data_IF_532653346083
#
_entry.id   IF_532653346083
#
_cell.length_a   1.000
_cell.length_b   1.000
_cell.length_c   1.000
_cell.angle_alpha   90.00
_cell.angle_beta   90.00
_cell.angle_gamma   90.00
#
_symmetry.space_group_name_H-M   'P 1'
#
loop_
_entity.id
_entity.type
_entity.pdbx_description
1 polymer ?
#
# COMPACT_ATOMS: atom_id res chain seq x y z
N UNK A 1 13.27 12.13 1.56
CA UNK A 1 12.14 11.35 1.81
C UNK A 1 11.16 11.84 1.03
N UNK A 2 10.90 12.87 1.30
CA UNK A 2 9.64 13.91 1.04
C UNK A 2 8.85 13.54 -0.75
N UNK A 3 9.85 14.00 -1.29
CA UNK A 3 9.78 13.48 -2.88
C UNK A 3 9.71 12.10 -3.22
N UNK A 4 10.18 11.06 -2.92
CA UNK A 4 10.20 9.69 -2.58
C UNK A 4 8.94 8.60 -2.90
N UNK A 5 8.62 9.86 -1.44
CA UNK A 5 7.25 9.09 -0.65
C UNK A 5 5.78 9.62 -1.74
N UNK A 6 5.85 10.65 -2.57
CA UNK A 6 5.34 10.87 -3.43
C UNK A 6 5.38 10.37 -4.88
N UNK A 7 6.46 9.44 -5.33
CA UNK A 7 6.74 8.95 -6.32
C UNK A 7 7.68 10.42 -7.39
N UNK A 8 7.83 10.95 -7.02
CA UNK A 8 8.49 12.11 -7.15
C UNK A 8 10.38 11.94 -7.94
N UNK A 9 10.48 10.64 -8.40
CA UNK A 9 11.88 10.40 -8.75
C UNK A 9 13.04 11.33 -9.21
N UNK A 10 12.28 11.92 -10.38
CA UNK A 10 13.37 12.96 -10.73
C UNK A 10 13.60 14.46 -9.73
N UNK A 11 12.92 14.34 -8.92
CA UNK A 11 13.30 15.76 -7.78
C UNK A 11 13.94 15.04 -6.87
N UNK A 12 13.84 13.90 -6.73
CA UNK A 12 14.86 13.03 -5.58
C UNK A 12 16.03 12.90 -6.25
N UNK A 13 16.22 12.75 -7.43
CA UNK A 13 17.67 12.59 -8.01
C UNK A 13 18.57 14.25 -8.15
N UNK A 14 17.60 14.69 -8.68
CA UNK A 14 18.14 16.45 -8.76
C UNK A 14 18.39 16.71 -7.50
N UNK A 15 17.71 16.82 -6.74
CA UNK A 15 17.82 17.42 -5.38
C UNK A 15 19.76 16.74 -4.35
N UNK A 16 19.77 15.32 -4.96
CA UNK A 16 21.21 14.46 -4.88
C UNK A 16 22.14 14.96 -5.67
N UNK A 17 21.86 15.46 -7.07
CA UNK A 17 22.94 16.06 -7.67
C UNK A 17 23.54 17.22 -7.07
N UNK A 18 22.06 17.92 -6.93
CA UNK A 18 22.38 19.55 -6.08
C UNK A 18 23.58 19.10 -4.77
N UNK A 19 23.29 18.51 -4.13
CA UNK A 19 23.57 17.81 -2.68
C UNK A 19 25.34 17.85 -3.10
N UNK A 20 25.45 17.15 -4.31
CA UNK A 20 27.15 16.93 -4.30
C UNK A 20 27.57 18.31 -5.11
N UNK A 21 27.10 18.44 -5.96
CA UNK A 21 27.37 19.97 -6.20
C UNK A 21 27.72 20.93 -5.65
N UNK A 22 26.82 21.16 -4.65
CA UNK A 22 27.33 22.03 -3.26
C UNK A 22 28.14 21.80 -2.49
N UNK A 23 28.92 20.65 -2.83
CA UNK A 23 29.77 19.91 -1.85
C UNK A 23 28.96 19.14 -0.69
N UNK A 24 28.25 19.20 -0.23
CA UNK A 24 27.84 18.43 0.77
C UNK A 24 27.75 17.03 0.43
N UNK A 25 28.18 16.05 1.70
CA UNK A 25 28.36 14.79 1.36
C UNK A 25 26.85 13.91 1.92
N UNK A 26 26.27 12.81 1.00
CA UNK A 26 25.36 12.16 1.02
C UNK A 26 25.82 11.44 2.51
N UNK A 27 24.95 10.76 3.42
CA UNK A 27 24.91 9.43 4.11
C UNK A 27 24.12 8.56 4.17
N UNK A 28 23.94 7.91 5.01
CA UNK A 28 22.97 6.56 5.35
C UNK A 28 21.32 7.24 4.84
N UNK A 29 21.00 8.00 5.61
CA UNK A 29 19.68 8.25 5.37
C UNK A 29 19.36 8.92 3.84
N UNK A 30 20.41 9.90 2.86
CA UNK A 30 20.10 10.70 1.65
C UNK A 30 19.75 9.27 0.96
N UNK A 31 20.89 7.68 0.87
CA UNK A 31 20.68 6.34 0.26
C UNK A 31 19.43 5.40 0.65
N UNK A 32 19.18 5.88 1.71
CA UNK A 32 17.90 5.32 1.72
C UNK A 32 16.25 6.10 1.04
N UNK A 33 16.56 7.18 1.04
CA UNK A 33 15.71 8.17 0.12
C UNK A 33 15.54 7.92 -1.03
N UNK A 34 17.10 7.91 -1.49
CA UNK A 34 17.41 7.66 -3.14
C UNK A 34 16.81 5.74 -3.61
N UNK A 35 16.87 5.35 -3.06
CA UNK A 35 16.68 3.98 -2.88
C UNK A 35 15.31 3.18 -2.82
N UNK A 36 14.65 4.27 -2.10
CA UNK A 36 13.04 4.01 -1.41
C UNK A 36 12.11 4.70 -3.22
N UNK A 37 13.29 5.79 -3.70
CA UNK A 37 12.47 6.71 -4.53
C UNK A 37 12.46 5.54 -5.65
N UNK A 38 13.87 4.78 -5.89
CA UNK A 38 13.62 3.66 -6.86
C UNK A 38 12.73 2.65 -6.81
N UNK A 39 12.34 2.13 -5.36
CA UNK A 39 11.56 1.19 -5.24
C UNK A 39 10.16 1.29 -5.22
N UNK A 40 9.81 2.84 -5.40
CA UNK A 40 8.38 3.49 -5.24
C UNK A 40 8.35 3.42 -6.87
N UNK A 41 9.06 3.67 -7.84
CA UNK A 41 9.08 4.13 -8.94
C UNK A 41 9.64 2.72 -9.50
N UNK A 42 9.42 1.87 -9.23
CA UNK A 42 10.02 0.29 -9.79
C UNK A 42 11.20 0.87 -10.89
N UNK A 43 12.40 1.39 -10.60
CA UNK A 43 13.84 1.48 -11.65
C UNK A 43 14.64 0.62 -10.41
N UNK A 44 14.66 -0.66 -11.04
CA UNK A 44 15.92 -1.59 -10.63
C UNK A 44 16.99 -1.31 -11.24
N UNK A 45 17.84 -0.50 -12.24
CA UNK A 45 18.31 -0.22 -13.09
C UNK A 45 19.30 1.14 -11.81
N UNK A 46 18.80 1.75 -11.24
CA UNK A 46 19.12 2.88 -10.98
C UNK A 46 18.99 2.48 -8.87
N UNK A 47 18.32 1.34 -9.08
CA UNK A 47 18.32 1.03 -7.47
C UNK A 47 19.94 0.47 -7.32
N UNK A 48 20.20 -0.50 -8.29
CA UNK A 48 21.54 -1.38 -8.34
C UNK A 48 22.54 0.14 -8.41
N UNK A 49 22.76 0.78 -9.30
CA UNK A 49 23.80 1.85 -9.37
C UNK A 49 23.71 2.92 -8.34
N UNK A 50 22.49 2.90 -7.34
CA UNK A 50 22.70 3.80 -6.13
C UNK A 50 23.48 3.27 -4.84
N UNK A 51 23.05 1.72 -5.02
CA UNK A 51 23.45 1.18 -3.65
C UNK A 51 24.59 0.53 -4.02
N UNK A 52 25.53 0.14 -5.19
CA UNK A 52 26.88 0.16 -5.00
C UNK A 52 27.72 1.91 -5.23
N UNK A 53 26.71 3.14 -5.79
CA UNK A 53 27.19 3.99 -5.26
C UNK A 53 27.56 4.36 -3.90
N UNK A 54 26.91 4.20 -3.18
CA UNK A 54 26.77 4.25 -2.20
C UNK A 54 27.84 3.64 -1.29
N UNK A 55 28.53 2.55 -1.51
CA UNK A 55 29.80 1.57 -0.88
C UNK A 55 30.81 2.08 -2.11
N UNK A 56 30.86 2.42 -3.30
CA UNK A 56 32.13 2.05 -3.55
C UNK A 56 32.60 3.85 -3.82
N UNK A 57 31.53 4.76 -4.22
CA UNK A 57 31.63 6.02 -4.17
C UNK A 57 31.56 7.14 -3.06
N UNK A 58 31.26 6.89 -1.68
CA UNK A 58 30.83 7.35 -0.73
C UNK A 58 31.86 6.53 0.60
N UNK A 59 32.06 5.15 0.12
CA UNK A 59 32.10 4.80 1.54
C UNK A 59 31.10 3.83 2.38
N UNK A 60 30.02 4.59 2.35
CA UNK A 60 28.84 4.34 3.28
C UNK A 60 28.61 2.19 3.02
N UNK A 61 28.61 1.63 4.50
CA UNK A 61 28.27 0.69 4.36
C UNK A 61 26.22 0.26 4.22
N UNK A 62 26.03 -0.53 3.93
CA UNK A 62 24.16 -1.16 3.76
C UNK A 62 24.08 -1.51 4.92
N UNK A 63 22.48 -0.78 5.70
CA UNK A 63 22.13 -1.15 6.78
C UNK A 63 20.44 -1.51 6.37
N UNK A 64 19.67 -2.11 7.15
CA UNK A 64 18.76 -2.77 6.74
C UNK A 64 17.55 -1.72 6.54
N UNK A 65 17.64 -0.79 6.36
CA UNK A 65 17.20 -0.15 5.77
C UNK A 65 17.16 -0.34 4.30
N UNK A 66 18.34 -0.07 3.54
CA UNK A 66 19.16 0.28 2.22
C UNK A 66 18.48 -1.56 1.90
N UNK A 67 18.64 -2.38 2.41
CA UNK A 67 18.59 -3.75 1.97
C UNK A 67 16.91 -4.33 2.00
N UNK A 68 16.37 -3.17 2.91
CA UNK A 68 14.29 -3.19 2.82
C UNK A 68 14.39 -2.60 1.32
N UNK A 69 14.59 -1.42 0.91
CA UNK A 69 14.25 -0.55 -0.33
C UNK A 69 14.84 -1.83 -1.45
N UNK A 70 16.00 -2.18 -1.20
CA UNK A 70 15.86 -3.14 -2.68
C UNK A 70 15.48 -4.64 -2.81
N UNK A 71 15.31 -4.88 -1.52
CA UNK A 71 14.11 -5.91 -1.63
C UNK A 71 12.53 -5.75 -1.86
N UNK A 72 11.83 -4.69 -1.45
CA UNK A 72 10.75 -3.93 -2.00
C UNK A 72 10.55 -3.76 -3.50
N UNK A 73 12.10 -3.09 -4.22
CA UNK A 73 12.33 -3.24 -5.60
C UNK A 73 12.13 -4.12 -6.33
N UNK A 74 12.86 -5.25 -5.84
CA UNK A 74 13.12 -6.66 -6.29
C UNK A 74 11.75 -7.85 -6.07
N UNK A 75 11.34 -7.42 -5.04
CA UNK A 75 10.00 -8.13 -4.89
C UNK A 75 8.90 -7.57 -5.80
N UNK A 76 8.55 -5.88 -5.83
CA UNK A 76 8.04 -5.81 -6.80
C UNK A 76 7.38 -6.14 -8.30
N UNK A 77 9.23 -5.88 -8.35
CA UNK A 77 9.14 -6.80 -10.41
C UNK A 77 9.17 -8.12 -10.61
N UNK A 78 9.32 -8.92 -8.83
CA UNK A 78 8.86 -10.42 -9.29
C UNK A 78 10.38 -10.79 -9.28
N UNK A 79 11.49 -10.42 -9.34
CA UNK A 79 12.86 -10.98 -9.60
C UNK A 79 13.31 -11.71 -8.14
N UNK A 80 11.79 -12.79 -7.80
CA UNK A 80 12.34 -13.45 -6.52
C UNK A 80 13.47 -14.41 -6.62
N UNK A 81 14.43 -14.68 -7.41
CA UNK A 81 15.97 -15.23 -7.01
C UNK A 81 16.79 -14.54 -7.20
N UNK A 82 16.49 -13.39 -7.43
CA UNK A 82 17.59 -12.01 -7.29
C UNK A 82 17.53 -11.64 -6.02
N UNK A 83 16.19 -11.22 -5.70
CA UNK A 83 15.48 -11.28 -4.24
C UNK A 83 16.50 -12.34 -2.69
N UNK A 84 15.86 -13.52 -3.63
CA UNK A 84 16.41 -14.67 -2.82
C UNK A 84 17.86 -14.59 -2.44
N UNK A 85 18.72 -14.92 -3.41
CA UNK A 85 20.47 -14.59 -3.42
C UNK A 85 20.77 -13.39 -2.47
N UNK A 86 20.05 -12.14 -3.16
CA UNK A 86 20.17 -11.16 -2.62
C UNK A 86 20.12 -10.71 -0.57
N UNK A 87 19.06 -11.56 -0.34
CA UNK A 87 18.72 -12.33 1.19
C UNK A 87 20.37 -12.94 1.60
N UNK A 88 20.68 -13.87 1.23
CA UNK A 88 21.28 -14.48 1.28
C UNK A 88 23.20 -14.42 1.24
N UNK A 89 23.54 -13.35 0.66
CA UNK A 89 24.62 -12.49 0.74
C UNK A 89 24.76 -11.36 1.62
N UNK A 90 23.45 -11.02 2.31
CA UNK A 90 23.84 -10.09 3.29
C UNK A 90 24.22 -10.49 4.68
N UNK A 91 25.32 -9.17 4.47
CA UNK A 91 26.18 -9.61 5.74
C UNK A 91 25.58 -9.22 7.53
N UNK A 92 24.48 -9.05 7.00
CA UNK A 92 23.53 -8.74 8.08
C UNK A 92 22.37 -9.79 8.43
N UNK A 93 21.91 -9.95 9.78
CA UNK A 93 20.59 -10.58 9.87
C UNK A 93 19.22 -10.54 9.32
N UNK A 94 18.96 -11.21 8.07
CA UNK A 94 17.39 -10.64 7.87
C UNK A 94 16.25 -10.78 9.48
N UNK A 95 16.12 -9.27 8.66
CA UNK A 95 14.78 -9.03 10.04
C UNK A 95 13.45 -8.78 9.50
N UNK A 96 12.31 -9.00 10.24
CA UNK A 96 10.89 -9.17 10.14
C UNK A 96 10.25 -8.11 8.81
N UNK A 97 10.95 -7.26 8.91
CA UNK A 97 11.26 -6.25 7.63
C UNK A 97 11.50 -6.35 6.29
N UNK A 98 12.50 -7.12 6.26
CA UNK A 98 13.23 -7.82 5.22
C UNK A 98 11.83 -9.45 4.65
N UNK A 99 12.09 -10.33 5.33
CA UNK A 99 11.03 -10.26 5.21
C UNK A 99 9.66 -10.62 4.51
N UNK A 100 9.07 -9.26 5.64
CA UNK A 100 7.80 -8.86 5.26
C UNK A 100 7.49 -8.27 3.53
N UNK A 101 8.52 -7.23 3.73
CA UNK A 101 9.00 -7.22 2.04
C UNK A 101 8.79 -7.98 0.73
N UNK A 102 9.34 -9.24 1.00
CA UNK A 102 9.16 -10.80 0.09
C UNK A 102 7.90 -10.98 0.06
N UNK A 103 7.31 -11.53 1.69
CA UNK A 103 5.67 -11.26 1.86
C UNK A 103 4.45 -10.59 1.01
N UNK A 104 4.88 -9.28 1.18
CA UNK A 104 3.94 -8.26 0.22
C UNK A 104 4.02 -9.04 -1.08
N UNK A 105 5.81 -8.44 -1.93
CA UNK A 105 5.76 -9.19 -3.27
C UNK A 105 5.25 -10.19 -3.53
N UNK A 106 5.26 -11.24 -2.73
CA UNK A 106 4.78 -12.79 -3.35
C UNK A 106 3.25 -12.46 -3.40
N UNK A 107 2.45 -11.80 -2.49
CA UNK A 107 0.96 -11.70 -2.47
C UNK A 107 0.72 -11.02 -4.03
N UNK A 108 1.32 -9.95 -4.55
CA UNK A 108 1.06 -9.36 -6.13
C UNK A 108 1.66 -10.39 -7.46
N UNK A 109 2.80 -11.03 -7.12
CA UNK A 109 2.26 -11.95 -7.99
C UNK A 109 2.07 -13.78 -7.57
N UNK A 110 0.94 -13.59 -6.65
CA UNK A 110 0.33 -14.74 -6.19
C UNK A 110 1.33 -16.45 -5.62
N UNK A 111 2.60 -15.70 -5.45
CA UNK A 111 3.60 -16.78 -5.41
C UNK A 111 3.16 -17.30 -3.85
N UNK A 112 2.60 -18.23 -3.97
CA UNK A 112 2.34 -19.03 -2.18
C UNK A 112 3.72 -19.50 -2.10
N UNK A 113 4.15 -20.03 -2.34
CA UNK A 113 5.21 -20.83 -1.97
C UNK A 113 6.74 -20.21 -1.45
N UNK A 114 6.52 -18.66 -1.70
CA UNK A 114 7.55 -17.62 -1.18
C UNK A 114 6.57 -16.79 -0.06
N UNK A 115 5.51 -16.84 -0.26
CA UNK A 115 4.81 -16.23 1.13
C UNK A 115 4.54 -17.05 2.64
N UNK A 116 4.79 -18.75 2.10
CA UNK A 116 4.71 -19.51 2.97
C UNK A 116 6.12 -19.16 3.89
N UNK A 117 6.95 -19.63 2.94
CA UNK A 117 8.92 -19.26 3.53
C UNK A 117 8.86 -18.14 4.08
N UNK A 118 8.52 -16.58 3.50
CA UNK A 118 8.93 -15.55 4.18
C UNK A 118 7.73 -15.45 5.52
N UNK A 119 6.69 -15.67 5.90
CA UNK A 119 5.93 -15.79 6.79
C UNK A 119 6.54 -17.15 7.71
N UNK A 120 7.20 -18.22 7.34
CA UNK A 120 8.13 -18.56 8.87
C UNK A 120 8.83 -18.04 9.18
N UNK A 121 9.79 -17.66 8.10
CA UNK A 121 10.73 -16.57 8.86
C UNK A 121 10.49 -15.91 9.35
N UNK A 122 9.43 -14.86 9.38
CA UNK A 122 8.43 -13.73 9.61
C UNK A 122 8.52 -14.19 11.63
N UNK A 123 7.31 -15.47 11.46
CA UNK A 123 7.33 -16.06 12.58
C UNK A 123 8.55 -16.70 13.63
N UNK A 124 9.27 -17.36 12.94
CA UNK A 124 10.26 -17.68 13.80
C UNK A 124 11.00 -16.73 14.42
N UNK A 125 10.90 -15.57 14.22
CA UNK A 125 12.15 -14.66 14.84
C UNK A 125 11.31 -14.30 15.84
N UNK A 126 12.12 -14.28 17.21
CA UNK A 126 11.57 -14.09 18.47
C UNK A 126 12.15 -12.50 18.56
N UNK A 127 11.30 -11.69 18.63
CA UNK A 127 11.19 -10.28 18.98
C UNK A 127 10.02 -9.34 19.31
N UNK A 128 9.78 -7.94 20.05
CA UNK A 128 8.24 -7.62 20.69
C UNK A 128 7.52 -6.72 19.40
N UNK A 129 8.03 -6.74 18.23
CA UNK A 129 7.84 -5.77 16.77
C UNK A 129 6.16 -6.31 16.35
N UNK A 130 5.20 -5.53 16.43
CA UNK A 130 4.40 -5.20 16.16
C UNK A 130 3.87 -5.77 14.86
N UNK A 131 3.86 -7.20 14.24
CA UNK A 131 3.90 -7.31 12.87
C UNK A 131 2.21 -8.37 12.23
N UNK A 132 1.33 -7.91 12.91
CA UNK A 132 0.04 -8.21 12.35
C UNK A 132 0.07 -7.86 10.79
N UNK A 133 0.53 -6.98 10.82
CA UNK A 133 0.67 -7.02 8.98
C UNK A 133 0.79 -8.00 8.46
N UNK A 134 1.98 -8.74 8.66
CA UNK A 134 1.80 -10.37 8.20
C UNK A 134 1.36 -11.04 7.97
N UNK A 135 0.74 -11.50 9.28
CA UNK A 135 -0.54 -12.05 9.49
C UNK A 135 -1.46 -12.27 8.49
N UNK A 136 -2.24 -10.70 8.36
CA UNK A 136 -3.40 -10.72 7.91
C UNK A 136 -2.90 -10.23 6.04
N UNK A 137 -1.53 -10.07 5.61
CA UNK A 137 -1.13 -10.50 4.75
C UNK A 137 -1.45 -11.51 3.97
N UNK A 138 -0.64 -12.66 4.92
CA UNK A 138 -0.89 -14.44 4.40
C UNK A 138 -2.36 -14.73 4.31
N UNK A 139 -3.18 -14.18 5.75
CA UNK A 139 -4.51 -15.03 5.50
C UNK A 139 -5.37 -14.25 4.32
N UNK A 140 -4.85 -13.13 3.93
CA UNK A 140 -5.26 -12.63 2.32
C UNK A 140 -5.06 -13.42 1.54
N UNK A 141 -3.95 -13.44 1.17
CA UNK A 141 -3.72 -14.36 0.85
C UNK A 141 -4.04 -15.66 -0.08
N UNK A 142 -4.29 -16.71 1.40
CA UNK A 142 -5.12 -17.54 1.52
C UNK A 142 -6.32 -17.15 1.09
N UNK A 143 -7.08 -16.41 1.78
CA UNK A 143 -8.04 -16.58 1.26
C UNK A 143 -8.74 -16.34 -0.62
N UNK A 144 -7.98 -15.68 -1.02
CA UNK A 144 -7.65 -15.35 -2.10
C UNK A 144 -8.10 -16.33 -3.02
N UNK A 145 -6.98 -17.79 -2.35
CA UNK A 145 -6.48 -18.88 -2.91
C UNK A 145 -7.81 -20.10 -2.57
N UNK A 146 -9.01 -19.67 -1.75
CA UNK A 146 -9.74 -20.10 -0.96
C UNK A 146 -9.36 -21.30 -0.15
N UNK A 147 -8.28 -21.21 0.17
CA UNK A 147 -7.67 -21.87 1.23
C UNK A 147 -8.27 -21.39 2.51
N UNK A 148 -9.34 -21.60 3.14
CA UNK A 148 -10.28 -21.16 4.22
C UNK A 148 -9.37 -21.96 5.81
N UNK A 149 -9.39 -22.99 5.58
CA UNK A 149 -8.73 -23.87 6.77
C UNK A 149 -7.70 -23.07 7.36
N UNK A 150 -6.47 -22.89 6.32
CA UNK A 150 -5.29 -21.77 6.37
C UNK A 150 -5.65 -20.27 6.87
N UNK A 151 -6.51 -19.74 6.45
CA UNK A 151 -7.26 -18.57 7.23
C UNK A 151 -7.53 -18.76 8.80
N UNK A 152 -8.40 -19.53 8.72
CA UNK A 152 -8.88 -19.85 9.92
C UNK A 152 -7.45 -20.34 11.23
N UNK A 153 -6.79 -21.04 10.69
CA UNK A 153 -5.35 -21.43 11.16
C UNK A 153 -4.60 -20.23 11.87
N UNK A 154 -4.44 -19.06 10.65
CA UNK A 154 -4.11 -17.76 10.96
C UNK A 154 -4.49 -17.08 12.16
N UNK A 155 -5.83 -16.83 12.06
CA UNK A 155 -6.65 -16.21 12.86
C UNK A 155 -6.63 -16.98 14.15
N UNK A 156 -6.66 -18.12 14.50
CA UNK A 156 -6.19 -18.96 15.72
C UNK A 156 -4.97 -18.47 16.11
N UNK A 157 -3.65 -18.38 15.31
CA UNK A 157 -2.26 -17.95 15.79
C UNK A 157 -2.50 -16.90 16.13
N UNK A 158 -2.77 -15.47 15.60
CA UNK A 158 -2.97 -14.11 16.09
C UNK A 158 -3.81 -13.94 17.30
N UNK A 159 -4.84 -14.94 17.38
CA UNK A 159 -5.45 -14.73 18.90
C UNK A 159 -4.74 -15.65 20.23
N UNK A 160 -4.29 -16.63 19.49
CA UNK A 160 -3.07 -16.88 21.11
C UNK A 160 -2.16 -16.40 21.34
N UNK A 161 -1.92 -15.34 20.47
CA UNK A 161 -0.46 -14.38 20.42
C UNK A 161 -0.85 -13.30 20.84
N UNK A 162 -2.29 -13.04 21.21
CA UNK A 162 -2.80 -11.58 21.57
C UNK A 162 -3.02 -10.58 20.65
N UNK A 163 -2.90 -11.23 19.48
CA UNK A 163 -2.26 -9.71 18.28
C UNK A 163 -3.80 -9.27 18.29
N UNK A 164 -3.65 -8.31 17.96
CA UNK A 164 -5.09 -7.54 17.25
C UNK A 164 -4.79 -6.70 15.85
N UNK A 165 -5.63 -7.04 14.94
CA UNK A 165 -5.34 -6.57 13.42
C UNK A 165 -5.64 -5.02 14.06
N UNK A 166 -4.86 -3.96 13.16
CA UNK A 166 -4.73 -2.73 12.93
C UNK A 166 -6.01 -1.92 12.02
N UNK A 167 -7.04 -1.67 13.06
CA UNK A 167 -8.48 -1.21 12.30
C UNK A 167 -8.00 -0.06 11.49
N UNK A 168 -8.12 -0.79 9.87
CA UNK A 168 -8.25 0.84 8.86
C UNK A 168 -9.36 1.50 9.10
N UNK A 169 -8.57 3.14 8.55
CA UNK A 169 -9.47 4.29 9.03
C UNK A 169 -8.94 4.89 7.66
N UNK A 170 -9.83 5.85 6.97
CA UNK A 170 -9.13 6.98 6.29
C UNK A 170 -9.92 8.51 7.06
N UNK A 171 -8.82 9.34 7.18
CA UNK A 171 -8.98 10.68 7.35
C UNK A 171 -9.20 11.95 6.35
N UNK A 172 -9.99 12.63 6.46
CA UNK A 172 -9.95 13.59 5.30
C UNK A 172 -10.20 15.49 6.53
N UNK A 173 -9.36 16.03 6.00
CA UNK A 173 -8.93 17.02 6.26
C UNK A 173 -9.92 18.45 6.42
N UNK A 174 -11.06 19.09 7.00
CA UNK A 174 -11.95 20.16 6.38
C UNK A 174 -12.20 21.03 7.39
N UNK A 175 -12.18 22.13 6.83
CA UNK A 175 -12.26 23.50 7.82
C UNK A 175 -11.21 23.54 9.41
N UNK A 176 -9.85 22.89 8.89
CA UNK A 176 -9.35 23.04 10.30
C UNK A 176 -9.70 21.77 11.33
N UNK A 177 -10.62 20.23 10.95
CA UNK A 177 -11.07 19.34 11.51
C UNK A 177 -10.52 17.97 10.87
N UNK A 178 -10.39 16.91 11.54
CA UNK A 178 -10.25 16.13 11.33
C UNK A 178 -11.28 15.04 11.10
N UNK A 179 -11.65 14.76 9.96
CA UNK A 179 -13.12 13.64 10.02
C UNK A 179 -12.08 12.43 9.70
N UNK A 180 -12.89 11.46 10.94
CA UNK A 180 -12.39 9.48 10.78
C UNK A 180 -13.37 9.10 9.82
N UNK A 181 -13.09 8.13 9.18
CA UNK A 181 -13.83 7.26 8.57
C UNK A 181 -13.21 6.10 8.70
N UNK A 182 -14.25 5.37 9.25
CA UNK A 182 -14.15 3.05 8.78
C UNK A 182 -15.07 3.03 7.92
N UNK A 183 -14.53 1.43 7.46
CA UNK A 183 -15.66 0.73 6.42
C UNK A 183 -17.03 1.05 7.01
N UNK A 184 -17.64 1.16 5.86
CA UNK A 184 -19.39 1.01 6.36
C UNK A 184 -19.57 1.87 7.04
N UNK A 185 -18.91 3.32 7.47
CA UNK A 185 -19.27 4.40 8.61
C UNK A 185 -20.54 4.69 8.11
N UNK A 186 -21.48 5.20 9.22
CA UNK A 186 -22.99 5.77 8.80
C UNK A 186 -22.93 7.18 10.52
N UNK A 187 -22.01 7.00 11.06
CA UNK A 187 -21.84 7.91 12.49
C UNK A 187 -21.92 9.10 12.45
N UNK A 188 -21.30 9.74 11.05
CA UNK A 188 -21.67 11.41 10.52
C UNK A 188 -23.10 11.78 10.28
N UNK A 189 -23.30 13.15 10.50
CA UNK A 189 -24.64 13.53 10.35
C UNK A 189 -24.69 13.30 8.54
N UNK A 190 -23.83 13.74 7.89
CA UNK A 190 -23.77 14.25 6.89
C UNK A 190 -23.66 12.65 5.25
N UNK A 191 -23.85 11.44 6.54
CA UNK A 191 -23.63 9.63 6.23
C UNK A 191 -25.08 9.78 4.71
N UNK A 192 -26.23 10.31 4.88
CA UNK A 192 -27.35 10.04 3.77
C UNK A 192 -26.89 10.74 2.55
N UNK A 193 -26.70 11.83 2.60
CA UNK A 193 -25.36 12.93 1.49
C UNK A 193 -24.36 12.40 0.98
N UNK A 194 -22.95 11.59 1.76
CA UNK A 194 -22.15 10.96 1.57
C UNK A 194 -22.40 9.52 0.78
N UNK A 195 -23.40 8.80 0.81
CA UNK A 195 -23.45 7.41 0.23
C UNK A 195 -23.91 7.91 -0.80
N UNK A 196 -25.10 9.04 -0.88
CA UNK A 196 -25.96 9.57 -2.36
C UNK A 196 -24.54 9.75 -3.16
N UNK A 197 -23.74 10.21 -3.17
CA UNK A 197 -22.64 10.53 -3.95
C UNK A 197 -21.57 9.94 -4.42
N UNK A 198 -21.26 9.06 -3.61
CA UNK A 198 -20.59 7.44 -3.47
C UNK A 198 -21.31 6.87 -4.50
N UNK A 199 -22.38 6.43 -4.63
CA UNK A 199 -23.89 5.83 -5.45
C UNK A 199 -23.72 6.85 -6.81
N UNK A 200 -23.72 7.65 -7.05
CA UNK A 200 -22.98 8.66 -8.31
C UNK A 200 -22.31 8.33 -8.63
N UNK A 201 -20.93 8.51 -8.01
CA UNK A 201 -19.41 8.78 -8.60
C UNK A 201 -19.16 7.13 -9.05
N UNK A 202 -19.76 5.52 -8.43
CA UNK A 202 -19.65 4.43 -8.25
C UNK A 202 -20.20 4.05 -10.06
N UNK A 203 -21.55 4.70 -10.41
CA UNK A 203 -22.18 4.98 -11.54
C UNK A 203 -20.96 5.71 -12.16
N UNK A 204 -20.61 6.26 -11.76
CA UNK A 204 -19.67 7.23 -13.54
C UNK A 204 -18.53 6.53 -13.48
N UNK A 205 -18.16 5.83 -12.65
CA UNK A 205 -16.70 4.81 -12.71
C UNK A 205 -17.01 3.70 -13.92
N UNK A 206 -18.31 3.66 -13.91
CA UNK A 206 -18.46 1.94 -14.42
C UNK A 206 -18.85 0.90 -13.22
N UNK A 207 -18.66 0.99 -12.05
CA UNK A 207 -18.79 0.09 -10.89
C UNK A 207 -20.16 -0.83 -10.74
N UNK A 208 -21.03 -0.61 -11.62
CA UNK A 208 -22.63 -1.42 -11.64
C UNK A 208 -22.55 -2.20 -11.21
N UNK A 209 -23.43 -2.68 -10.08
CA UNK A 209 -23.79 -4.32 -9.54
C UNK A 209 -24.63 -4.94 -10.71
N UNK A 210 -23.83 -6.05 -11.51
CA UNK A 210 -24.90 -6.21 -12.27
C UNK A 210 -25.78 -6.89 -11.12
N UNK A 211 -27.32 -6.19 -11.61
CA UNK A 211 -28.52 -6.98 -10.59
C UNK A 211 -28.45 -8.18 -11.22
N UNK A 212 -28.34 -9.03 -10.19
CA UNK A 212 -28.62 -10.95 -11.10
C UNK A 212 -29.94 -10.81 -10.34
N UNK A 213 -31.22 -9.78 -10.36
CA UNK A 213 -32.36 -10.67 -10.18
C UNK A 213 -32.69 -11.25 -11.02
N UNK A 214 -31.95 -12.60 -10.99
CA UNK A 214 -33.03 -14.01 -11.56
C UNK A 214 -31.94 -15.32 -10.87
N UNK A 215 -32.28 -15.22 -9.29
CA UNK A 215 -32.53 -16.42 -9.01
C UNK A 215 -32.92 -17.91 -9.34
N UNK A 216 -31.84 -18.70 -9.55
CA UNK A 216 -32.14 -20.21 -9.25
C UNK A 216 -31.65 -20.87 -8.72
N UNK A 217 -31.09 -21.68 -7.61
CA UNK A 217 -30.30 -22.27 -6.83
C UNK A 217 -29.61 -20.90 -5.54
N UNK A 218 -29.66 -20.95 -4.72
CA UNK A 218 -29.22 -20.56 -3.56
C UNK A 218 -28.58 -21.64 -2.84
N UNK A 219 -27.27 -21.94 -2.96
CA UNK A 219 -26.77 -22.82 -1.97
C UNK A 219 -26.60 -22.34 -0.65
N UNK A 220 -27.01 -22.68 0.23
CA UNK A 220 -27.34 -22.43 1.49
C UNK A 220 -25.65 -21.19 2.62
N UNK A 221 -24.12 -22.30 2.26
CA UNK A 221 -23.44 -21.63 2.26
C UNK A 221 -23.39 -19.59 1.76
N UNK A 222 -23.69 -19.52 1.18
CA UNK A 222 -23.45 -17.94 0.70
C UNK A 222 -23.86 -17.26 0.95
N UNK A 223 -25.32 -17.65 1.91
CA UNK A 223 -25.82 -16.39 2.35
C UNK A 223 -25.42 -15.56 3.87
N UNK A 224 -24.24 -16.46 4.06
CA UNK A 224 -23.53 -15.71 5.33
C UNK A 224 -22.67 -14.34 5.06
N UNK A 225 -22.27 -13.74 3.77
CA UNK A 225 -21.30 -13.15 3.67
C UNK A 225 -21.88 -11.78 3.13
N UNK A 226 -22.34 -10.84 4.10
CA UNK A 226 -22.51 -9.80 3.76
C UNK A 226 -20.96 -9.37 2.85
N UNK A 227 -20.92 -9.19 1.48
CA UNK A 227 -19.84 -9.37 1.14
C UNK A 227 -19.32 -7.79 1.30
N UNK A 228 -18.18 -7.97 1.57
CA UNK A 228 -17.30 -6.11 2.09
C UNK A 228 -17.26 -5.75 0.31
N UNK A 229 -17.69 -4.72 0.02
CA UNK A 229 -18.34 -3.61 -1.05
C UNK A 229 -17.11 -2.87 -1.24
N UNK A 230 -16.22 -2.91 -1.91
CA UNK A 230 -14.77 -2.02 -2.23
C UNK A 230 -15.48 -0.07 -2.45
N UNK A 231 -17.18 -0.33 -2.98
CA UNK A 231 -17.35 1.09 -2.60
C UNK A 231 -17.96 1.66 -1.26
N UNK A 232 -17.67 0.80 -0.42
CA UNK A 232 -18.35 0.81 1.15
C UNK A 232 -16.76 1.03 1.96
N UNK A 233 -15.33 1.21 1.26
CA UNK A 233 -14.22 1.48 1.80
C UNK A 233 -14.44 2.70 2.68
N UNK A 234 -13.44 2.78 3.68
CA UNK A 234 -12.98 3.97 4.57
C UNK A 234 -12.78 5.67 4.01
N UNK A 235 -11.92 4.78 2.62
CA UNK A 235 -11.10 5.78 1.61
C UNK A 235 -12.29 6.44 1.16
N UNK A 236 -13.02 5.75 0.32
CA UNK A 236 -14.25 6.22 -0.22
C UNK A 236 -15.00 7.21 0.20
N UNK A 237 -15.56 6.69 1.37
CA UNK A 237 -16.46 7.46 2.34
C UNK A 237 -15.67 9.46 2.51
N UNK A 238 -14.71 8.74 2.73
CA UNK A 238 -13.84 10.02 3.14
C UNK A 238 -13.84 10.57 1.80
N UNK A 239 -13.35 9.89 0.72
CA UNK A 239 -13.49 11.04 -0.62
C UNK A 239 -14.65 11.50 -0.73
N UNK A 240 -15.83 10.82 -0.34
CA UNK A 240 -17.30 11.49 -1.31
C UNK A 240 -17.27 12.88 -0.28
N UNK A 241 -16.72 12.77 1.37
CA UNK A 241 -17.54 13.82 2.47
C UNK A 241 -16.15 15.46 1.80
N UNK A 242 -14.85 14.80 1.53
CA UNK A 242 -14.06 15.67 1.24
C UNK A 242 -14.46 16.23 -0.28
N UNK A 243 -14.94 15.92 -1.30
CA UNK A 243 -15.83 16.28 -2.57
C UNK A 243 -17.05 17.24 -1.88
N UNK A 244 -18.05 16.63 -1.41
CA UNK A 244 -19.30 17.35 -0.71
C UNK A 244 -18.68 18.59 -0.30
N UNK A 245 -17.01 18.54 0.61
CA UNK A 245 -16.70 19.90 1.30
C UNK A 245 -15.95 21.10 0.79
N UNK A 246 -15.45 20.70 -0.31
CA UNK A 246 -14.54 21.38 -1.19
C UNK A 246 -14.87 22.22 -2.36
N UNK A 247 -14.51 23.29 -2.58
CA UNK A 247 -14.93 23.93 -3.95
C UNK A 247 -14.25 23.49 -5.32
N UNK A 248 -14.71 23.10 -6.04
CA UNK A 248 -14.47 22.38 -7.28
C UNK A 248 -13.26 22.41 -7.53
N UNK A 249 -12.54 21.62 -8.35
CA UNK A 249 -11.14 22.13 -8.70
C UNK A 249 -9.97 22.29 -7.67
N UNK A 250 -10.32 22.18 -6.42
CA UNK A 250 -9.27 22.48 -5.22
C UNK A 250 -9.10 21.01 -4.80
N UNK A 251 -7.78 20.83 -5.02
CA UNK A 251 -7.00 19.63 -4.57
C UNK A 251 -7.80 18.93 -3.28
N UNK A 252 -7.86 17.21 -3.19
CA UNK A 252 -8.60 16.70 -2.45
C UNK A 252 -7.31 15.54 -1.58
N UNK A 253 -6.60 16.01 -0.73
CA UNK A 253 -6.18 14.99 0.39
C UNK A 253 -6.43 14.42 1.26
N UNK A 254 -6.16 13.24 1.16
CA UNK A 254 -6.97 12.31 1.71
C UNK A 254 -5.85 11.13 2.44
N UNK A 255 -5.72 11.06 4.33
CA UNK A 255 -5.11 10.13 4.68
C UNK A 255 -5.79 8.33 5.05
N UNK A 256 -4.71 7.55 4.94
CA UNK A 256 -5.14 6.45 5.24
C UNK A 256 -4.53 5.34 6.05
N UNK A 257 -4.98 4.92 7.14
CA UNK A 257 -3.48 4.29 7.93
C UNK A 257 -3.17 3.04 7.60
N UNK A 258 -3.57 2.19 6.35
CA UNK A 258 -3.40 0.75 6.11
C UNK A 258 -3.28 1.46 4.57
N UNK A 259 -2.02 0.57 3.64
CA UNK A 259 -2.33 0.26 2.61
C UNK A 259 -3.49 0.40 1.78
N UNK A 260 -3.57 1.33 1.16
CA UNK A 260 -5.15 1.39 0.26
C UNK A 260 -5.16 0.07 -0.86
N UNK A 261 -6.71 -0.76 -0.92
CA UNK A 261 -6.69 -1.63 -1.52
C UNK A 261 -6.48 -1.56 -3.16
N UNK A 262 -6.41 -1.95 -4.22
CA UNK A 262 -6.24 -2.04 -5.35
C UNK A 262 -7.71 -1.45 -6.30
N UNK A 263 -9.02 -1.68 -5.89
CA UNK A 263 -10.25 -1.34 -6.14
C UNK A 263 -10.16 -0.44 -5.89
N UNK A 264 -9.79 0.33 -4.43
CA UNK A 264 -9.80 1.73 -4.53
C UNK A 264 -9.27 2.69 -5.20
N UNK A 265 -7.58 2.21 -5.08
CA UNK A 265 -6.64 2.59 -6.23
C UNK A 265 -6.91 2.85 -7.67
N UNK A 266 -7.98 1.92 -7.97
CA UNK A 266 -8.28 2.09 -9.42
C UNK A 266 -9.66 3.07 -9.42
N UNK A 267 -10.45 3.01 -8.48
CA UNK A 267 -11.16 4.14 -8.30
C UNK A 267 -11.36 5.36 -8.31
N UNK A 268 -10.15 5.98 -7.00
CA UNK A 268 -9.58 6.77 -7.19
C UNK A 268 -9.33 7.62 -8.68
N UNK A 269 -8.53 6.70 -9.14
CA UNK A 269 -8.20 7.56 -10.51
C UNK A 269 -9.21 7.79 -11.39
N UNK A 270 -10.61 7.02 -11.68
CA UNK A 270 -11.66 7.16 -11.89
C UNK A 270 -12.05 8.54 -11.95
N UNK A 271 -12.25 8.14 -10.63
CA UNK A 271 -13.28 9.40 -9.27
C UNK A 271 -12.30 10.80 -9.50
N UNK A 272 -11.28 10.70 -9.63
CA UNK A 272 -10.11 11.91 -9.99
C UNK A 272 -10.52 12.58 -11.75
N UNK A 273 -10.59 11.98 -12.75
CA UNK A 273 -11.25 12.17 -14.10
C UNK A 273 -12.42 12.90 -14.22
N UNK A 274 -13.63 12.14 -13.67
CA UNK A 274 -14.82 12.68 -13.37
C UNK A 274 -14.80 14.00 -12.70
N UNK A 275 -14.55 13.89 -11.61
CA UNK A 275 -14.64 15.28 -10.83
C UNK A 275 -13.88 16.57 -11.80
N UNK A 276 -12.77 16.21 -12.55
CA UNK A 276 -11.97 16.92 -12.73
C UNK A 276 -11.13 17.64 -11.41
N UNK A 277 -10.74 16.58 -10.68
CA UNK A 277 -9.52 16.97 -9.15
C UNK A 277 -8.80 16.00 -9.39
N UNK A 278 -7.52 16.89 -8.71
CA UNK A 278 -6.37 16.19 -8.13
C UNK A 278 -6.82 15.23 -6.79
N UNK A 279 -6.90 14.46 -6.61
CA UNK A 279 -6.73 13.92 -5.46
C UNK A 279 -5.55 13.25 -4.84
N UNK A 280 -5.57 13.17 -3.80
CA UNK A 280 -4.17 12.62 -3.52
C UNK A 280 -4.54 11.97 -2.10
N UNK A 281 -4.08 10.44 -2.02
CA UNK A 281 -4.52 9.34 -0.88
C UNK A 281 -3.06 9.01 -0.51
N UNK A 282 -2.77 9.68 1.07
CA UNK A 282 -1.57 9.05 1.52
C UNK A 282 -1.86 7.69 2.15
N UNK A 283 -1.11 6.85 2.01
CA UNK A 283 -1.40 5.28 2.78
C UNK A 283 -0.19 5.29 3.90
N UNK A 284 0.33 3.72 4.37
CA UNK A 284 1.35 3.53 4.90
C UNK A 284 2.61 3.64 4.18
N UNK A 285 2.15 3.23 2.98
CA UNK A 285 3.50 3.42 2.19
C UNK A 285 4.18 4.35 1.26
N UNK A 286 2.83 5.19 0.85
CA UNK A 286 3.03 6.34 -0.31
C UNK A 286 2.38 7.19 -0.08
N UNK A 287 2.20 8.60 -1.13
CA UNK A 287 0.91 8.96 -1.49
C UNK A 287 0.96 9.25 -2.87
N UNK A 288 -0.55 8.37 -3.12
CA UNK A 288 -1.06 8.76 -4.62
C UNK A 288 -1.68 9.52 -5.01
N UNK A 289 -1.18 10.42 -5.87
CA UNK A 289 -1.20 11.77 -6.38
C UNK A 289 -2.13 11.22 -7.55
N UNK A 290 -3.25 11.05 -7.85
CA UNK A 290 -4.41 10.75 -8.60
C UNK A 290 -4.83 12.37 -9.96
N UNK A 291 -4.91 12.00 -11.05
CA UNK A 291 -5.14 12.72 -11.88
C UNK A 291 -5.45 12.78 -13.26
N UNK A 292 -6.35 12.15 -14.12
CA UNK A 292 -6.57 12.04 -15.11
C UNK A 292 -6.33 10.64 -15.38
N UNK A 293 -6.93 9.85 -14.86
CA UNK A 293 -6.52 8.48 -14.85
C UNK A 293 -5.60 7.56 -14.58
N UNK A 294 -4.65 8.99 -13.91
CA UNK A 294 -3.25 8.23 -14.03
C UNK A 294 -2.89 8.53 -12.30
N UNK A 295 -2.01 7.18 -11.96
CA UNK A 295 -1.35 7.57 -10.36
C UNK A 295 -0.21 7.91 -10.24
N UNK A 296 0.92 8.91 -9.91
CA UNK A 296 2.21 9.31 -9.25
C UNK A 296 3.06 7.84 -9.15
N UNK A 297 2.32 6.95 -8.58
CA UNK A 297 2.74 5.38 -8.22
C UNK A 297 3.17 4.69 -9.66
N UNK A 298 2.55 5.20 -11.02
CA UNK A 298 2.47 4.24 -11.83
C UNK A 298 2.14 2.95 -12.36
N UNK A 299 1.04 2.66 -11.49
CA UNK A 299 0.51 1.54 -11.48
C UNK A 299 1.15 0.56 -11.05
N UNK A 300 2.21 0.86 -10.06
CA UNK A 300 3.52 0.22 -9.16
C UNK A 300 2.82 0.36 -7.59
N UNK A 301 1.56 -0.26 -7.74
CA UNK A 301 0.71 -0.26 -6.47
C UNK A 301 0.62 -1.41 -5.50
#
# INVERSE_FOLDING_TARGET
>A
MGYAIHGLEKHCFGLFSEMIEMGFEPNKSTFVSILSACSITGNVDKGWKYFDLMKRGFGIDAEIEHYGCMLDLLGREGDFDRAKRFIEEMPLKPTKRIWGSLLSASRHHKNIELAELAAEKIFSLNDDDDNTGCYVLLSNLYAELGRWEDVERIKKLMKKRGLVKTAGFSTVEQNGKACNFVNYDKSKNESGVIYEVLDILSRKIGEEEVCSCNVTFKLPDLVKKRKDRPANHSVRLAVCFGLIGTAVGDPLVVRKNVRMCRDCHGAMKKISHVTNREIVVGDSKMWHRLKDDRCSCGDYW
#
